data_IF_561426525517
#
_entry.id   IF_561426525517
#
_cell.length_a   1.000
_cell.length_b   1.000
_cell.length_c   1.000
_cell.angle_alpha   90.00
_cell.angle_beta   90.00
_cell.angle_gamma   90.00
#
_symmetry.space_group_name_H-M   'P 1'
#
loop_
_entity.id
_entity.type
_entity.pdbx_description
1 polymer ?
#
# COMPACT_ATOMS: atom_id res chain seq x y z
N UNK A 1 11.23 -11.10 -0.35
CA UNK A 1 12.12 -10.64 -0.40
C UNK A 1 12.35 -8.95 -1.37
N UNK A 2 13.03 -8.10 -0.89
CA UNK A 2 13.94 -6.85 -1.51
C UNK A 2 15.00 -6.48 -1.76
N UNK A 3 15.15 -6.28 -2.55
CA UNK A 3 16.81 -5.62 -3.32
C UNK A 3 16.75 -4.60 -3.64
N UNK A 4 17.45 -3.29 -2.64
CA UNK A 4 17.45 -2.02 -3.87
C UNK A 4 19.31 -1.86 -4.05
N UNK A 5 18.76 -1.84 -4.83
CA UNK A 5 20.64 -1.59 -5.54
C UNK A 5 20.78 -0.42 -6.24
N UNK A 6 21.71 1.10 -6.08
CA UNK A 6 22.22 2.24 -6.24
C UNK A 6 20.89 2.86 -6.38
N UNK A 7 20.04 2.97 -5.63
CA UNK A 7 18.49 3.70 -6.02
C UNK A 7 19.11 4.99 -6.04
N UNK A 8 18.75 5.85 -6.84
CA UNK A 8 19.03 7.67 -6.64
C UNK A 8 17.64 8.50 -7.19
N UNK A 9 16.66 8.94 -6.38
CA UNK A 9 15.55 9.84 -7.01
C UNK A 9 16.41 11.41 -6.82
N UNK A 10 16.04 12.40 -7.70
CA UNK A 10 16.07 13.80 -7.13
C UNK A 10 15.13 15.03 -7.98
N UNK A 11 14.88 15.50 -7.16
CA UNK A 11 13.94 16.69 -7.97
C UNK A 11 13.96 18.23 -7.70
N UNK A 12 14.76 18.07 -9.00
CA UNK A 12 15.57 19.25 -9.27
C UNK A 12 17.27 19.13 -8.62
N UNK A 13 17.60 20.02 -8.02
CA UNK A 13 19.13 19.85 -7.25
C UNK A 13 18.82 19.20 -5.99
N UNK A 14 17.47 18.51 -5.19
CA UNK A 14 17.37 18.25 -4.35
C UNK A 14 17.16 16.34 -4.27
N UNK A 15 18.19 15.99 -3.76
CA UNK A 15 18.77 14.29 -3.90
C UNK A 15 17.45 13.79 -2.74
N UNK A 16 16.13 13.36 -3.15
CA UNK A 16 15.26 12.77 -2.20
C UNK A 16 15.54 11.17 -1.80
N UNK A 17 15.87 10.72 -2.34
CA UNK A 17 16.51 8.94 -1.93
C UNK A 17 18.25 8.61 -2.57
N UNK A 18 18.96 8.15 -2.24
CA UNK A 18 20.03 7.69 -2.03
C UNK A 18 20.52 6.26 -1.33
N UNK A 19 20.30 5.28 -1.93
CA UNK A 19 20.33 4.44 -1.32
C UNK A 19 21.52 3.26 -2.64
N UNK A 20 22.83 3.19 -1.66
CA UNK A 20 23.91 2.29 -2.22
C UNK A 20 23.45 0.69 -2.48
N UNK A 21 22.83 0.01 -1.19
CA UNK A 21 21.93 -1.19 -1.63
C UNK A 21 21.38 -1.70 0.08
N UNK A 22 20.65 -1.95 0.08
CA UNK A 22 19.73 -2.18 0.84
C UNK A 22 18.89 -3.80 1.00
N UNK A 23 18.69 -4.63 1.69
CA UNK A 23 18.01 -5.63 1.54
C UNK A 23 16.88 -6.11 2.55
N UNK A 24 15.85 -6.11 2.04
CA UNK A 24 14.35 -6.71 3.39
C UNK A 24 14.58 -8.22 3.17
N UNK A 25 14.64 -8.86 4.11
CA UNK A 25 13.85 -10.71 3.77
C UNK A 25 12.98 -11.02 4.31
N UNK A 26 12.65 -12.22 3.96
CA UNK A 26 11.34 -12.61 4.32
C UNK A 26 11.06 -12.68 5.35
N UNK A 27 10.18 -12.03 5.96
CA UNK A 27 9.82 -12.53 7.82
C UNK A 27 9.98 -11.02 8.16
N UNK A 28 10.78 -10.21 7.77
CA UNK A 28 11.04 -8.92 8.55
C UNK A 28 10.18 -8.01 8.07
N UNK A 29 9.78 -7.22 9.76
CA UNK A 29 9.21 -6.06 9.94
C UNK A 29 10.22 -4.52 9.55
N UNK A 30 9.83 -3.71 8.81
CA UNK A 30 10.46 -2.67 8.99
C UNK A 30 9.54 -1.57 9.30
N UNK A 31 10.16 -0.87 10.09
CA UNK A 31 9.78 0.58 10.28
C UNK A 31 10.36 1.83 10.04
N UNK A 32 9.87 2.24 8.48
CA UNK A 32 11.10 3.75 7.90
C UNK A 32 10.43 4.75 8.88
N UNK A 33 11.52 5.75 9.60
CA UNK A 33 11.72 6.72 10.33
C UNK A 33 11.99 7.84 9.72
N UNK A 34 11.68 8.76 9.92
CA UNK A 34 12.28 10.60 9.65
C UNK A 34 11.24 11.33 9.35
N UNK A 35 11.69 12.47 9.15
CA UNK A 35 10.93 14.16 9.63
C UNK A 35 10.12 14.24 8.02
N UNK A 36 9.36 14.88 8.40
CA UNK A 36 8.40 15.16 7.38
C UNK A 36 9.40 15.87 5.37
N UNK A 37 9.14 15.48 4.55
CA UNK A 37 10.05 15.75 3.60
C UNK A 37 11.18 14.62 3.28
N UNK A 38 11.89 13.80 4.13
CA UNK A 38 12.92 13.01 4.20
C UNK A 38 13.25 11.67 3.00
N UNK A 39 12.22 11.90 2.13
CA UNK A 39 12.02 10.73 1.34
C UNK A 39 11.46 9.48 1.53
N UNK A 40 10.72 9.11 2.78
CA UNK A 40 9.76 8.12 3.03
C UNK A 40 8.83 7.56 1.88
N UNK A 41 8.07 8.13 1.42
CA UNK A 41 6.99 8.29 0.74
C UNK A 41 7.62 8.31 -1.02
N UNK A 42 8.58 9.11 -0.89
CA UNK A 42 9.18 8.67 -2.11
C UNK A 42 9.89 7.49 -2.65
N UNK A 43 10.72 6.71 -1.58
CA UNK A 43 11.16 5.32 -1.39
C UNK A 43 10.17 4.68 -1.59
N UNK A 44 8.71 4.17 -0.89
CA UNK A 44 7.67 3.50 -1.57
C UNK A 44 7.26 4.12 -2.56
N UNK A 45 7.14 5.06 -3.63
CA UNK A 45 6.67 5.27 -4.92
C UNK A 45 7.84 4.54 -5.57
N UNK A 46 9.11 4.83 -5.63
CA UNK A 46 10.06 4.16 -6.23
C UNK A 46 10.34 2.30 -6.01
N UNK A 47 9.73 1.84 -5.12
CA UNK A 47 9.38 0.48 -4.67
C UNK A 47 8.22 0.13 -5.39
N UNK A 48 7.46 0.60 -5.65
CA UNK A 48 6.06 0.20 -5.87
C UNK A 48 5.92 0.75 -7.47
N UNK A 49 6.92 1.51 -7.81
CA UNK A 49 6.91 1.31 -9.80
C UNK A 49 6.27 2.54 -10.03
N UNK A 50 5.53 3.70 -9.05
CA UNK A 50 4.58 4.92 -9.10
C UNK A 50 5.16 5.71 -9.60
N UNK A 51 6.79 6.13 -9.15
CA UNK A 51 7.81 6.81 -9.59
C UNK A 51 9.18 6.27 -9.97
N UNK A 52 9.88 6.88 -11.22
CA UNK A 52 10.88 6.04 -11.84
C UNK A 52 12.06 7.00 -11.41
N UNK A 53 13.18 5.76 -10.89
CA UNK A 53 14.62 5.78 -10.23
C UNK A 53 15.08 6.62 -11.09
N UNK A 54 15.90 7.53 -10.82
CA UNK A 54 16.89 8.65 -12.07
C UNK A 54 18.28 7.26 -12.14
N UNK A 55 18.37 6.49 -11.39
CA UNK A 55 19.49 5.70 -11.11
C UNK A 55 19.08 4.67 -9.87
N UNK A 56 19.97 3.38 -10.84
CA UNK A 56 19.21 1.80 -9.70
C UNK A 56 17.69 1.90 -9.96
N UNK A 57 17.56 0.39 -9.32
CA UNK A 57 16.48 -0.38 -9.66
C UNK A 57 16.02 -0.98 -8.25
N UNK A 58 15.25 -1.78 -7.91
CA UNK A 58 13.97 -2.07 -6.86
C UNK A 58 13.72 -3.50 -7.04
N UNK A 59 14.11 -4.34 -6.83
CA UNK A 59 13.61 -6.17 -7.14
C UNK A 59 12.99 -6.70 -6.07
N UNK A 60 11.71 -6.79 -6.20
CA UNK A 60 10.87 -7.87 -5.56
C UNK A 60 10.55 -9.20 -5.95
N UNK A 61 11.31 -10.35 -5.02
CA UNK A 61 11.36 -11.82 -5.18
C UNK A 61 12.02 -11.84 -6.70
N UNK A 62 13.18 -11.46 -6.82
CA UNK A 62 13.94 -11.48 -8.16
C UNK A 62 13.26 -10.96 -9.25
N UNK A 63 12.01 -10.11 -8.85
CA UNK A 63 11.28 -9.00 -10.55
C UNK A 63 11.90 -7.92 -10.10
N UNK A 64 12.47 -7.35 -11.25
CA UNK A 64 12.84 -5.80 -11.52
C UNK A 64 11.57 -4.99 -11.32
N UNK A 65 10.88 -4.16 -10.01
CA UNK A 65 9.64 -3.24 -10.92
C UNK A 65 9.32 -2.81 -12.18
N UNK A 66 10.21 -2.64 -12.48
CA UNK A 66 10.36 -1.50 -13.88
C UNK A 66 10.27 -2.20 -14.98
N UNK A 67 10.46 -3.17 -15.10
CA UNK A 67 10.64 -4.13 -15.92
C UNK A 67 9.37 -5.55 -15.78
N UNK A 68 8.64 -5.63 -15.25
CA UNK A 68 7.51 -6.52 -14.75
C UNK A 68 6.42 -6.37 -13.88
N UNK A 69 5.06 -6.15 -14.13
CA UNK A 69 4.14 -6.20 -13.14
C UNK A 69 3.68 -7.46 -12.28
N UNK A 70 4.89 -8.65 -12.34
CA UNK A 70 4.31 -9.85 -11.46
C UNK A 70 4.47 -9.63 -10.11
N UNK A 71 5.32 -8.59 -9.67
CA UNK A 71 5.36 -8.52 -8.12
C UNK A 71 4.17 -8.29 -7.45
N UNK A 72 2.81 -7.49 -8.22
CA UNK A 72 1.81 -6.69 -8.37
C UNK A 72 1.02 -7.86 -7.51
N UNK A 73 1.00 -9.10 -8.05
CA UNK A 73 0.36 -10.05 -7.80
C UNK A 73 0.61 -10.45 -6.43
N UNK A 74 1.52 -10.22 -5.77
CA UNK A 74 1.77 -11.06 -4.12
C UNK A 74 2.44 -9.37 -3.10
N UNK A 75 1.60 -8.18 -3.52
CA UNK A 75 2.28 -7.19 -3.18
C UNK A 75 1.05 -6.24 -2.50
N UNK A 76 0.59 -6.06 -1.13
CA UNK A 76 -0.42 -4.68 -1.14
C UNK A 76 0.18 -3.83 -0.87
N UNK A 77 -0.33 -2.84 -1.17
CA UNK A 77 0.01 -0.97 -0.74
C UNK A 77 -0.80 -0.34 -0.12
N UNK A 78 -0.66 0.81 0.29
CA UNK A 78 -1.93 1.59 0.36
C UNK A 78 -0.60 2.86 1.11
N UNK A 79 -0.47 4.28 0.09
CA UNK A 79 0.58 4.63 0.22
C UNK A 79 -0.40 6.18 0.32
N UNK A 80 -1.58 6.24 0.18
CA UNK A 80 -2.43 7.80 0.31
C UNK A 80 -3.89 7.36 0.09
N UNK A 81 -5.25 8.24 0.48
CA UNK A 81 -6.50 8.24 0.37
C UNK A 81 -6.69 8.28 -1.16
N UNK A 82 -5.65 8.89 -1.61
CA UNK A 82 -6.17 9.50 -3.54
C UNK A 82 -6.01 8.60 -4.37
N UNK A 83 -5.51 7.09 -4.04
CA UNK A 83 -5.57 5.76 -4.31
C UNK A 83 -7.10 5.34 -4.71
N UNK A 84 -7.81 5.62 -3.25
CA UNK A 84 -9.26 5.25 -3.22
C UNK A 84 -9.88 5.38 -4.44
N UNK A 85 -10.88 4.65 -4.75
CA UNK A 85 -12.13 5.19 -5.79
C UNK A 85 -13.39 5.75 -5.14
N UNK A 86 -13.38 6.78 -4.83
CA UNK A 86 -14.11 7.84 -4.34
C UNK A 86 -15.35 7.74 -4.25
N UNK A 87 -16.00 7.35 -5.30
CA UNK A 87 -17.35 7.41 -6.07
C UNK A 87 -17.78 5.59 -5.51
N UNK A 88 -17.41 4.48 -5.17
CA UNK A 88 -18.18 3.51 -4.80
C UNK A 88 -17.82 3.94 -3.36
N UNK A 89 -19.00 2.85 -2.92
CA UNK A 89 -18.99 2.55 -1.39
C UNK A 89 -17.83 1.38 -1.05
N UNK A 90 -17.87 1.46 0.54
CA UNK A 90 -16.42 0.48 0.83
C UNK A 90 -16.52 -1.19 0.38
N UNK A 91 -18.07 -2.01 0.60
CA UNK A 91 -18.15 -3.02 -0.22
C UNK A 91 -17.91 -2.93 -1.73
N UNK A 92 -18.33 -2.06 -2.39
CA UNK A 92 -18.06 -2.31 -3.92
C UNK A 92 -16.27 -2.15 -4.40
N UNK A 93 -16.08 -1.36 -3.35
CA UNK A 93 -14.62 -1.04 -3.61
C UNK A 93 -13.74 -2.19 -3.34
N UNK A 94 -13.98 -3.28 -2.05
CA UNK A 94 -13.48 -4.49 -1.83
C UNK A 94 -13.88 -5.39 -2.65
N UNK A 95 -15.36 -5.61 -3.09
CA UNK A 95 -15.12 -6.45 -4.22
C UNK A 95 -14.35 -6.23 -5.68
N UNK A 96 -14.36 -4.95 -5.72
CA UNK A 96 -13.54 -4.92 -7.17
C UNK A 96 -12.26 -4.70 -6.86
N UNK A 97 -11.87 -4.76 -5.93
CA UNK A 97 -10.35 -5.21 -5.86
C UNK A 97 -10.32 -6.55 -5.52
N UNK A 98 -10.91 -7.62 -4.79
CA UNK A 98 -10.86 -8.46 -4.87
C UNK A 98 -10.93 -9.32 -6.18
N UNK A 99 -11.98 -8.27 -7.39
CA UNK A 99 -12.14 -9.18 -8.13
C UNK A 99 -10.71 -9.14 -9.68
N UNK A 100 -9.92 -8.34 -9.50
CA UNK A 100 -8.67 -7.85 -9.62
C UNK A 100 -7.94 -9.16 -9.22
N UNK A 101 -8.02 -9.36 -8.26
CA UNK A 101 -7.34 -10.54 -7.66
C UNK A 101 -7.81 -12.14 -7.84
N UNK A 102 -9.01 -12.28 -8.83
CA UNK A 102 -9.59 -13.13 -9.01
C UNK A 102 -10.40 -13.89 -7.84
N UNK A 103 -10.85 -13.64 -6.67
CA UNK A 103 -11.36 -13.31 -5.65
C UNK A 103 -13.19 -13.23 -6.00
N UNK A 104 -13.89 -14.15 -5.73
CA UNK A 104 -15.35 -14.17 -5.69
C UNK A 104 -15.88 -13.43 -4.55
N UNK A 105 -16.77 -13.08 -4.55
CA UNK A 105 -17.49 -12.10 -3.64
C UNK A 105 -17.51 -12.81 -2.45
N UNK A 106 -17.82 -13.85 -2.19
CA UNK A 106 -18.29 -14.96 -1.18
C UNK A 106 -16.58 -14.76 -0.56
N UNK A 107 -15.85 -15.14 -0.89
CA UNK A 107 -14.03 -15.02 -0.87
C UNK A 107 -13.82 -13.87 -0.24
N UNK A 108 -14.12 -12.64 -0.79
CA UNK A 108 -13.96 -11.28 -0.38
C UNK A 108 -14.25 -11.58 1.12
N UNK A 109 -15.78 -11.62 1.00
CA UNK A 109 -16.93 -11.35 2.53
C UNK A 109 -16.33 -12.55 4.03
N UNK A 110 -15.66 -13.40 3.58
CA UNK A 110 -14.80 -14.29 4.15
C UNK A 110 -13.56 -13.40 4.82
N UNK A 111 -12.44 -13.00 3.72
CA UNK A 111 -11.76 -12.43 4.15
C UNK A 111 -11.89 -10.82 4.99
N UNK A 112 -13.03 -10.33 4.51
CA UNK A 112 -13.33 -9.05 5.53
C UNK A 112 -13.42 -9.63 7.10
N UNK A 113 -13.94 -10.60 7.96
CA UNK A 113 -14.17 -10.66 8.58
C UNK A 113 -12.79 -10.71 10.09
N UNK A 114 -12.02 -11.04 9.03
CA UNK A 114 -10.91 -10.28 10.16
C UNK A 114 -10.50 -9.52 10.83
N UNK A 115 -11.31 -8.19 9.94
CA UNK A 115 -10.92 -7.00 9.52
C UNK A 115 -12.52 -6.02 10.96
N UNK A 116 -13.39 -6.82 11.18
CA UNK A 116 -14.60 -6.47 12.00
C UNK A 116 -13.83 -5.50 13.45
N UNK A 117 -13.23 -6.16 13.72
CA UNK A 117 -12.74 -4.76 14.99
C UNK A 117 -12.04 -4.06 14.52
N UNK A 118 -11.12 -3.93 13.10
CA UNK A 118 -10.50 -2.65 12.84
C UNK A 118 -11.88 -1.26 12.50
N UNK A 119 -12.90 -2.34 11.62
CA UNK A 119 -14.06 -1.37 11.14
C UNK A 119 -14.65 -0.70 12.38
N UNK A 120 -14.82 -1.72 13.10
CA UNK A 120 -15.34 -0.87 14.21
C UNK A 120 -16.84 -0.47 14.24
N UNK A 121 -17.81 -1.66 12.63
CA UNK A 121 -19.16 -1.23 12.32
C UNK A 121 -19.31 0.24 11.94
N UNK A 122 -17.82 1.22 11.19
CA UNK A 122 -18.54 2.17 10.77
C UNK A 122 -18.39 2.25 9.43
N UNK A 123 -17.48 1.34 8.57
CA UNK A 123 -17.07 1.10 7.61
C UNK A 123 -18.21 0.38 6.26
N UNK A 124 -18.34 -0.84 7.32
CA UNK A 124 -19.52 -1.55 6.03
C UNK A 124 -20.92 -1.66 6.51
N UNK A 125 -21.71 -1.78 5.84
CA UNK A 125 -23.59 -1.40 5.78
C UNK A 125 -23.80 -0.23 5.86
N UNK A 126 -22.68 0.84 6.00
CA UNK A 126 -23.44 2.34 5.85
C UNK A 126 -23.99 3.07 4.77
N UNK A 127 -24.16 2.41 3.93
CA UNK A 127 -24.26 2.94 2.51
C UNK A 127 -23.88 4.38 1.89
N UNK A 128 -22.87 4.18 2.06
CA UNK A 128 -22.06 5.90 2.10
C UNK A 128 -20.68 5.79 1.01
N UNK A 129 -20.67 7.00 0.61
CA UNK A 129 -19.54 6.34 -1.00
C UNK A 129 -17.88 7.09 0.03
N UNK A 130 -16.93 6.81 -0.57
CA UNK A 130 -16.07 6.82 0.14
C UNK A 130 -15.72 7.76 0.58
N UNK A 131 -15.83 8.87 -0.87
CA UNK A 131 -15.45 10.24 -0.27
C UNK A 131 -16.41 11.09 0.79
N UNK A 132 -17.07 10.60 1.32
CA UNK A 132 -17.92 11.33 2.81
C UNK A 132 -17.51 10.39 3.95
N UNK A 133 -16.26 9.52 3.82
CA UNK A 133 -15.98 9.16 5.11
C UNK A 133 -14.86 10.03 5.69
N UNK A 134 -14.60 9.96 6.80
CA UNK A 134 -13.43 10.28 7.86
C UNK A 134 -12.22 9.83 7.11
N UNK A 135 -11.10 10.52 7.18
CA UNK A 135 -9.47 10.29 6.63
C UNK A 135 -9.26 8.99 7.74
N UNK A 136 -9.99 8.76 8.63
CA UNK A 136 -9.22 7.54 9.35
C UNK A 136 -10.06 6.41 9.04
N UNK A 137 -11.49 6.52 8.48
CA UNK A 137 -12.22 5.42 8.18
C UNK A 137 -11.85 5.23 6.73
N UNK A 138 -11.16 6.08 6.09
CA UNK A 138 -10.82 6.36 4.46
C UNK A 138 -9.63 5.19 4.86
N UNK A 139 -8.76 5.27 5.40
CA UNK A 139 -7.47 4.88 6.06
C UNK A 139 -7.28 3.23 6.31
N UNK A 140 -8.67 2.98 7.32
CA UNK A 140 -8.77 1.63 7.43
C UNK A 140 -9.20 0.68 6.46
N UNK A 141 -10.18 2.00 5.35
CA UNK A 141 -10.65 1.10 4.30
C UNK A 141 -8.90 0.58 2.52
N UNK A 142 -8.23 1.41 2.98
CA UNK A 142 -7.34 1.51 2.00
C UNK A 142 -6.02 0.22 2.69
N UNK A 143 -5.96 0.33 3.73
CA UNK A 143 -4.97 -0.71 4.63
C UNK A 143 -6.18 -2.25 4.74
N UNK A 144 -6.70 -2.48 4.90
CA UNK A 144 -8.03 -3.07 4.55
C UNK A 144 -7.78 -4.06 2.82
N UNK A 145 -8.20 -3.24 2.04
CA UNK A 145 -7.97 -3.23 0.34
C UNK A 145 -6.43 -3.83 0.32
N UNK A 146 -5.11 -2.88 0.91
CA UNK A 146 -4.23 -3.66 0.26
C UNK A 146 -3.67 -5.34 1.38
N UNK A 147 -4.38 -5.42 1.89
CA UNK A 147 -4.09 -6.81 2.76
C UNK A 147 -5.07 -7.77 2.01
N UNK A 148 -6.10 -7.49 1.04
CA UNK A 148 -7.60 -8.33 0.89
C UNK A 148 -7.30 -10.05 0.54
N UNK A 149 -5.87 -9.23 -0.35
CA UNK A 149 -5.48 -10.68 -1.60
C UNK A 149 -4.43 -11.57 -0.68
N UNK A 150 -4.14 -11.47 0.62
CA UNK A 150 -2.78 -11.94 1.47
C UNK A 150 -1.85 -11.97 0.80
N UNK A 151 -1.40 -10.37 0.89
CA UNK A 151 -0.09 -9.93 0.13
C UNK A 151 1.77 -10.82 0.88
N UNK A 152 2.37 -11.52 0.19
CA UNK A 152 3.49 -11.84 0.95
C UNK A 152 4.57 -10.20 1.14
N UNK A 153 4.28 -9.52 0.44
CA UNK A 153 4.64 -7.98 1.16
C UNK A 153 3.38 -7.09 1.41
N UNK A 154 3.53 -6.61 2.44
CA UNK A 154 3.08 -5.74 2.54
C UNK A 154 3.86 -3.94 2.62
N UNK A 155 3.29 -2.67 1.91
CA UNK A 155 4.26 -1.80 2.23
C UNK A 155 2.84 -0.52 2.12
N UNK A 156 2.66 0.19 3.44
CA UNK A 156 1.91 1.09 4.25
C UNK A 156 2.72 2.37 4.37
N UNK A 157 2.40 3.32 3.95
CA UNK A 157 2.40 4.76 4.14
C UNK A 157 2.27 5.46 5.60
N UNK A 158 2.76 5.85 6.38
CA UNK A 158 2.01 6.73 7.48
C UNK A 158 0.79 6.03 8.30
N UNK A 159 0.67 4.21 8.54
CA UNK A 159 -0.69 3.22 8.30
C UNK A 159 -1.24 3.79 9.85
N UNK A 160 -1.04 4.61 10.45
CA UNK A 160 -1.77 5.08 11.60
C UNK A 160 -2.26 6.39 11.88
N UNK A 161 -1.64 6.92 10.83
CA UNK A 161 -2.60 8.77 10.74
C UNK A 161 -4.23 8.41 10.84
N UNK A 162 -4.66 9.64 11.68
CA UNK A 162 -6.00 9.82 11.60
C UNK A 162 -6.86 8.02 12.09
N UNK A 163 -6.06 7.03 12.78
CA UNK A 163 -6.64 6.55 14.13
C UNK A 163 -6.39 6.46 15.19
N UNK A 164 -7.65 6.67 15.78
CA UNK A 164 -7.67 6.80 17.21
C UNK A 164 -6.67 5.50 17.98
N UNK A 165 -5.82 5.72 18.78
CA UNK A 165 -5.31 4.81 19.93
C UNK A 165 -6.20 4.08 21.07
N UNK A 166 -7.23 3.74 20.54
CA UNK A 166 -8.04 2.35 21.53
C UNK A 166 -7.72 1.34 21.55
#
# INVERSE_FOLDING_TARGET
>A
MISINNLQKKFGEKLAVNIDHYEINQGDMLGLVGNNGAGKTTLFRLMLDLLKADNGNVVINDIDVSQSEDWKNFTGAFIDDGFLIDYLTPEEYFYFIGKMYGLKKEEVDERLLPFERLMSGEVIGQKKLIRNYSAGNKQKIGIISAMLHYPQLLILDEPFNFLDPS
#
